data_IF_001992579590
#
_entry.id   IF_001992579590
#
_cell.length_a   1.000
_cell.length_b   1.000
_cell.length_c   1.000
_cell.angle_alpha   90.00
_cell.angle_beta   90.00
_cell.angle_gamma   90.00
#
_symmetry.space_group_name_H-M   'P 1'
#
loop_
_entity.id
_entity.type
_entity.pdbx_description
1 polymer ?
#
# COMPACT_ATOMS: atom_id res chain seq x y z
N UNK A 1 76.91 -21.68 33.22
CA UNK A 1 75.86 -22.17 32.48
C UNK A 1 75.33 -21.10 32.15
N UNK A 2 74.51 -20.78 30.80
CA UNK A 2 74.36 -20.08 29.84
C UNK A 2 73.70 -18.52 30.53
N UNK A 3 73.17 -17.43 30.19
CA UNK A 3 73.74 -16.50 29.56
C UNK A 3 72.85 -15.27 29.33
N UNK A 4 73.03 -14.12 29.56
CA UNK A 4 72.73 -12.76 28.73
C UNK A 4 71.45 -12.10 28.54
N UNK A 5 70.61 -10.83 28.80
CA UNK A 5 70.88 -10.40 28.12
C UNK A 5 70.35 -8.65 28.23
N UNK A 6 71.04 -7.49 28.23
CA UNK A 6 70.31 -6.22 28.29
C UNK A 6 69.36 -5.59 28.88
N UNK A 7 69.61 -4.72 29.35
CA UNK A 7 69.08 -2.90 29.69
C UNK A 7 68.32 -3.29 28.23
N UNK A 8 67.13 -2.08 27.78
CA UNK A 8 67.34 -0.34 27.96
C UNK A 8 66.03 0.57 28.58
N UNK A 9 66.67 1.80 29.15
CA UNK A 9 65.60 2.26 29.70
C UNK A 9 64.29 2.90 29.16
N UNK A 10 63.31 2.78 29.95
CA UNK A 10 61.95 3.85 30.34
C UNK A 10 62.13 5.13 29.62
N UNK A 11 61.67 5.23 28.27
CA UNK A 11 61.50 6.85 28.43
C UNK A 11 60.05 6.64 28.47
N UNK A 12 58.92 7.14 28.70
CA UNK A 12 57.26 7.21 28.61
C UNK A 12 57.24 8.68 28.00
N UNK A 13 57.05 9.25 26.66
CA UNK A 13 56.70 10.09 26.34
C UNK A 13 55.03 10.19 25.56
N UNK A 14 54.60 11.80 26.21
CA UNK A 14 53.21 11.88 26.48
C UNK A 14 52.95 11.93 24.94
N UNK A 15 51.54 11.54 24.52
CA UNK A 15 50.82 11.81 23.18
C UNK A 15 49.05 11.60 23.39
N UNK A 16 48.77 12.83 23.81
CA UNK A 16 47.31 12.98 23.71
C UNK A 16 46.19 12.10 23.11
N UNK A 17 45.26 11.26 23.28
CA UNK A 17 44.54 11.01 22.38
C UNK A 17 43.02 11.80 22.32
N UNK A 18 42.37 12.33 21.32
CA UNK A 18 41.51 12.95 21.20
C UNK A 18 40.12 12.25 21.46
N UNK A 19 38.96 12.63 22.11
CA UNK A 19 37.88 12.46 22.26
C UNK A 19 37.02 12.02 21.16
N UNK A 20 36.70 11.94 20.35
CA UNK A 20 35.76 11.78 19.16
C UNK A 20 34.15 11.63 19.54
N UNK A 21 33.23 12.48 19.72
CA UNK A 21 32.04 12.39 20.48
C UNK A 21 31.18 12.12 18.89
N UNK A 22 30.78 11.14 18.93
CA UNK A 22 30.11 10.51 17.72
C UNK A 22 28.65 10.96 17.86
N UNK A 23 28.44 12.21 17.15
CA UNK A 23 27.01 12.69 17.02
C UNK A 23 26.30 11.66 16.48
N UNK A 24 25.52 10.99 16.80
CA UNK A 24 24.31 9.93 16.32
C UNK A 24 23.12 11.17 15.64
N UNK A 25 22.86 11.67 14.49
CA UNK A 25 22.16 12.23 13.99
C UNK A 25 20.75 10.72 13.33
N UNK A 26 19.84 11.29 14.60
CA UNK A 26 18.75 10.70 14.39
C UNK A 26 18.36 10.66 13.16
N UNK A 27 17.88 9.55 12.21
CA UNK A 27 17.58 9.03 10.97
C UNK A 27 15.75 9.48 11.28
N UNK A 28 15.84 10.64 11.06
CA UNK A 28 14.21 10.64 11.02
C UNK A 28 13.63 10.31 9.50
N UNK A 29 13.31 8.82 9.45
CA UNK A 29 12.74 8.14 8.39
C UNK A 29 11.52 8.76 8.61
N UNK A 30 10.87 9.32 7.58
CA UNK A 30 9.37 10.03 7.39
C UNK A 30 8.89 8.35 6.63
N UNK A 31 8.17 8.22 8.07
CA UNK A 31 7.14 7.39 7.63
C UNK A 31 5.89 8.10 7.13
N UNK A 32 4.70 7.98 6.69
CA UNK A 32 3.78 8.35 6.17
C UNK A 32 2.82 8.37 7.53
N UNK A 33 2.20 9.77 7.98
CA UNK A 33 1.16 9.39 9.33
C UNK A 33 0.06 8.31 9.18
N UNK A 34 0.41 7.84 10.47
CA UNK A 34 -0.87 6.34 9.99
C UNK A 34 -2.46 7.06 9.52
N UNK A 35 -3.27 6.48 8.52
CA UNK A 35 -4.21 6.81 8.51
C UNK A 35 -5.53 6.97 9.15
N UNK A 36 -6.10 8.02 9.62
CA UNK A 36 -7.09 8.39 10.70
C UNK A 36 -8.35 7.31 10.27
N UNK A 37 -8.15 6.69 11.33
CA UNK A 37 -8.79 5.81 11.36
C UNK A 37 -9.65 5.87 12.20
N UNK A 38 -10.11 7.59 13.11
CA UNK A 38 -11.56 7.45 13.86
C UNK A 38 -13.23 7.85 12.33
N UNK A 39 -12.71 8.20 12.17
CA UNK A 39 -14.00 8.97 10.75
C UNK A 39 -14.03 7.48 9.91
N UNK A 40 -13.44 6.56 9.40
CA UNK A 40 -13.44 5.42 8.62
C UNK A 40 -14.61 4.87 8.42
N UNK A 41 -15.32 4.31 8.96
CA UNK A 41 -16.81 4.27 8.51
C UNK A 41 -17.83 5.22 8.61
N UNK A 42 -17.79 6.34 8.54
CA UNK A 42 -18.55 7.57 8.07
C UNK A 42 -18.06 7.94 6.53
N UNK A 43 -17.03 7.93 6.11
CA UNK A 43 -16.04 8.11 4.61
C UNK A 43 -16.44 7.01 3.92
N UNK A 44 -16.20 5.63 4.12
CA UNK A 44 -16.55 4.40 3.57
C UNK A 44 -18.51 4.80 3.10
N UNK A 45 -19.47 4.77 4.46
CA UNK A 45 -20.62 5.58 4.16
C UNK A 45 -20.83 6.10 3.15
N UNK A 46 -19.80 7.46 2.78
CA UNK A 46 -20.46 8.68 2.46
C UNK A 46 -19.84 8.36 0.72
N UNK A 47 -19.18 7.48 0.42
CA UNK A 47 -18.37 7.09 -0.76
C UNK A 47 -19.19 5.90 -1.20
N UNK A 48 -20.49 4.71 -0.26
CA UNK A 48 -21.00 4.07 -0.68
C UNK A 48 -22.42 5.04 -1.43
N UNK A 49 -23.00 6.03 -0.36
CA UNK A 49 -23.86 7.02 -1.15
C UNK A 49 -23.63 7.82 -2.45
N UNK A 50 -22.16 8.16 -2.09
CA UNK A 50 -21.99 8.84 -3.70
C UNK A 50 -21.77 7.95 -5.18
N UNK A 51 -21.65 6.73 -4.73
CA UNK A 51 -21.53 5.71 -5.33
C UNK A 51 -22.63 5.27 -6.03
N UNK A 52 -23.84 5.03 -5.32
CA UNK A 52 -25.42 5.11 -5.56
C UNK A 52 -25.81 6.03 -6.52
N UNK A 53 -25.15 7.25 -5.93
CA UNK A 53 -25.92 8.34 -6.69
C UNK A 53 -25.05 8.45 -7.97
N UNK A 54 -23.90 8.13 -8.25
CA UNK A 54 -23.46 7.92 -9.55
C UNK A 54 -23.98 6.79 -10.60
N UNK A 55 -23.88 5.58 -10.15
CA UNK A 55 -24.83 5.01 -10.59
C UNK A 55 -26.47 5.04 -11.30
N UNK A 56 -27.12 5.78 -10.45
CA UNK A 56 -28.78 6.16 -11.01
C UNK A 56 -28.22 7.67 -12.01
N UNK A 57 -27.20 8.67 -11.47
CA UNK A 57 -28.05 9.87 -12.42
C UNK A 57 -26.26 10.13 -13.02
N UNK A 58 -25.52 9.49 -12.52
CA UNK A 58 -23.98 9.98 -13.49
C UNK A 58 -24.20 9.86 -15.08
N UNK A 59 -23.47 11.02 -15.92
CA UNK A 59 -23.63 10.77 -17.31
C UNK A 59 -22.76 9.37 -17.57
N UNK A 60 -21.77 9.13 -16.87
CA UNK A 60 -20.87 7.84 -17.25
C UNK A 60 -21.26 6.53 -16.41
N UNK A 61 -22.39 6.47 -16.16
CA UNK A 61 -23.04 5.42 -14.90
C UNK A 61 -23.02 4.33 -16.07
N UNK A 62 -22.84 3.10 -15.89
CA UNK A 62 -22.94 1.80 -16.37
C UNK A 62 -24.57 1.23 -16.41
N UNK A 63 -25.22 1.39 -16.09
CA UNK A 63 -26.20 1.73 -16.53
C UNK A 63 -27.16 1.82 -17.37
N UNK A 64 -27.87 1.45 -18.23
CA UNK A 64 -28.98 1.54 -19.38
C UNK A 64 -29.76 2.44 -18.64
N UNK A 65 -30.16 4.07 -19.40
CA UNK A 65 -30.72 4.60 -19.06
C UNK A 65 -32.27 4.55 -19.22
N UNK A 66 -32.76 3.48 -19.95
CA UNK A 66 -34.09 2.67 -19.29
C UNK A 66 -34.26 2.15 -18.00
N UNK A 67 -33.09 2.16 -17.39
CA UNK A 67 -33.41 1.18 -16.32
C UNK A 67 -33.16 1.97 -15.34
N UNK A 68 -32.31 3.24 -15.30
CA UNK A 68 -31.69 3.88 -14.15
C UNK A 68 -33.18 4.06 -13.21
N UNK A 69 -34.39 4.16 -13.93
CA UNK A 69 -35.55 4.97 -12.61
C UNK A 69 -36.03 3.59 -12.02
N UNK A 70 -35.79 2.24 -12.15
CA UNK A 70 -36.06 1.36 -11.40
C UNK A 70 -35.15 0.79 -10.45
N UNK A 71 -33.56 1.65 -10.62
CA UNK A 71 -32.28 1.01 -9.99
C UNK A 71 -32.52 1.34 -8.51
N UNK A 72 -32.43 0.57 -7.62
CA UNK A 72 -32.32 0.19 -5.95
C UNK A 72 -31.19 0.51 -6.05
N UNK A 73 -30.51 1.49 -4.43
CA UNK A 73 -29.24 1.10 -4.43
C UNK A 73 -28.51 -0.03 -4.27
N UNK A 74 -26.99 -0.33 -4.69
CA UNK A 74 -26.22 -1.22 -4.49
C UNK A 74 -25.96 -1.96 -3.30
N UNK A 75 -26.30 -3.11 -3.76
CA UNK A 75 -25.65 -4.00 -2.38
C UNK A 75 -24.15 -4.27 -1.86
N UNK A 76 -23.94 -3.61 -0.58
CA UNK A 76 -23.37 -3.77 -0.02
C UNK A 76 -23.33 -5.11 1.35
N UNK A 77 -21.68 -4.94 1.79
CA UNK A 77 -21.62 -6.09 2.64
C UNK A 77 -21.06 -5.01 3.85
N UNK A 78 -21.85 -5.14 5.29
CA UNK A 78 -21.87 -4.47 6.42
C UNK A 78 -20.43 -3.92 6.06
N UNK A 79 -20.24 -3.16 7.00
CA UNK A 79 -18.81 -2.28 7.12
C UNK A 79 -18.39 -3.40 8.51
N UNK A 80 -16.90 -3.91 7.80
CA UNK A 80 -16.13 -5.24 8.96
C UNK A 80 -14.95 -4.73 8.87
N UNK A 81 -14.25 -4.25 9.56
CA UNK A 81 -12.87 -3.91 9.89
C UNK A 81 -11.96 -4.44 10.11
N UNK A 82 -12.36 -5.89 10.46
CA UNK A 82 -11.21 -7.43 10.47
C UNK A 82 -10.61 -7.54 8.40
N UNK A 83 -11.61 -7.09 7.64
CA UNK A 83 -10.89 -7.01 6.18
C UNK A 83 -10.45 -5.73 6.17
N UNK A 84 -10.48 -4.83 7.11
CA UNK A 84 -9.05 -3.29 6.84
C UNK A 84 -8.06 -3.59 7.40
N UNK A 85 -6.94 -4.15 6.70
CA UNK A 85 -5.89 -4.85 7.10
C UNK A 85 -4.86 -3.57 6.30
N UNK A 86 -3.46 -3.22 6.68
CA UNK A 86 -2.52 -2.86 5.77
C UNK A 86 -1.62 -3.68 5.26
N UNK A 87 -1.02 -3.36 4.10
CA UNK A 87 -0.83 -4.10 3.08
C UNK A 87 0.44 -2.94 2.81
N UNK A 88 1.75 -4.00 2.30
CA UNK A 88 2.89 -3.66 1.96
C UNK A 88 2.63 -3.38 0.37
N UNK A 89 3.07 -2.45 -0.28
CA UNK A 89 3.56 -2.07 -2.29
C UNK A 89 4.77 -2.96 -2.41
N UNK A 90 5.26 -4.10 -2.96
CA UNK A 90 6.14 -4.13 -3.32
C UNK A 90 6.21 -3.93 -4.69
N UNK A 91 7.08 -3.09 -5.66
CA UNK A 91 7.36 -3.01 -6.74
C UNK A 91 7.58 -4.26 -7.85
N UNK A 92 7.42 -4.10 -8.64
CA UNK A 92 7.87 -4.63 -9.66
C UNK A 92 9.13 -4.26 -10.95
N UNK A 93 10.43 -5.11 -10.74
CA UNK A 93 11.66 -4.57 -11.53
C UNK A 93 10.84 -3.99 -12.91
N UNK A 94 10.07 -4.67 -13.82
CA UNK A 94 9.42 -4.69 -14.73
C UNK A 94 7.89 -5.05 -14.89
N UNK A 95 7.76 -3.86 -15.37
CA UNK A 95 6.18 -3.02 -15.02
C UNK A 95 5.50 -2.98 -16.20
N UNK A 96 4.69 -3.95 -16.54
CA UNK A 96 4.15 -4.39 -18.15
C UNK A 96 2.99 -3.29 -18.24
N UNK A 97 2.40 -3.00 -19.31
CA UNK A 97 1.01 -2.71 -19.69
C UNK A 97 0.23 -3.44 -20.22
N UNK A 98 -0.67 -3.21 -19.47
CA UNK A 98 -2.17 -4.35 -19.90
C UNK A 98 -3.50 -3.49 -20.58
N UNK A 99 -4.04 -4.21 -21.88
CA UNK A 99 -5.41 -3.35 -22.17
C UNK A 99 -6.44 -4.25 -21.43
N UNK A 100 -7.64 -3.39 -20.80
CA UNK A 100 -8.04 -3.94 -19.63
C UNK A 100 -9.59 -3.48 -20.29
N UNK A 101 -10.72 -4.21 -20.71
CA UNK A 101 -11.88 -3.72 -20.84
C UNK A 101 -12.67 -3.04 -19.85
N UNK A 102 -13.87 -2.23 -20.41
CA UNK A 102 -14.24 -1.56 -19.19
C UNK A 102 -16.03 -1.93 -19.10
N UNK A 103 -16.94 -1.81 -17.92
CA UNK A 103 -17.95 -2.39 -18.10
C UNK A 103 -18.96 -1.13 -19.14
N UNK A 104 -18.12 0.25 -19.40
CA UNK A 104 -18.92 1.11 -20.46
C UNK A 104 -17.81 0.71 -22.27
N UNK A 105 -17.73 -0.36 -22.34
CA UNK A 105 -17.04 -0.94 -23.37
C UNK A 105 -15.74 -0.62 -23.69
N UNK A 106 -14.44 0.46 -23.15
CA UNK A 106 -13.93 1.02 -23.42
C UNK A 106 -12.51 0.30 -23.49
N UNK A 107 -11.61 0.35 -23.55
CA UNK A 107 -10.24 -0.19 -23.33
C UNK A 107 -9.38 0.86 -22.43
N UNK A 108 -8.56 0.06 -21.45
CA UNK A 108 -7.65 1.08 -20.85
C UNK A 108 -6.64 0.32 -20.68
N UNK A 109 -5.46 1.24 -20.60
CA UNK A 109 -3.93 0.95 -20.41
C UNK A 109 -4.24 0.99 -19.19
N UNK A 110 -3.65 -0.25 -18.23
CA UNK A 110 -3.05 -0.23 -17.22
C UNK A 110 -1.51 -1.02 -16.68
N UNK A 111 -0.62 -0.19 -16.03
CA UNK A 111 0.41 -0.81 -16.05
C UNK A 111 0.37 -1.51 -14.44
N UNK A 112 1.19 -2.42 -14.45
CA UNK A 112 1.40 -3.37 -13.31
C UNK A 112 2.46 -2.81 -12.55
N UNK A 113 2.14 -2.22 -11.31
CA UNK A 113 2.85 -1.65 -11.03
C UNK A 113 4.14 -2.22 -9.43
N UNK A 114 3.15 -3.53 -9.23
CA UNK A 114 3.77 -4.52 -8.30
C UNK A 114 2.63 -5.26 -7.35
N UNK A 115 2.72 -5.75 -6.39
CA UNK A 115 1.69 -6.50 -5.41
C UNK A 115 1.45 -5.74 -4.12
N UNK A 116 0.34 -5.80 -3.85
CA UNK A 116 0.39 -5.60 -2.41
C UNK A 116 0.30 -6.65 -1.92
N UNK A 117 0.80 -6.99 -0.70
CA UNK A 117 1.07 -7.95 0.17
C UNK A 117 0.63 -8.03 1.32
N UNK A 118 -0.19 -8.47 2.12
CA UNK A 118 -0.99 -8.56 3.50
C UNK A 118 -1.31 -9.68 4.15
N UNK A 119 -1.79 -9.73 5.48
CA UNK A 119 -2.19 -11.08 6.15
C UNK A 119 -3.52 -10.58 6.60
N UNK A 120 -3.88 -11.55 6.51
CA UNK A 120 -5.32 -11.91 6.59
C UNK A 120 -6.24 -13.26 7.25
N UNK A 121 -6.91 -12.55 8.28
CA UNK A 121 -6.96 -13.82 9.45
C UNK A 121 -6.10 -14.79 9.51
N UNK A 122 -4.30 -14.81 9.82
CA UNK A 122 -2.89 -15.20 9.83
C UNK A 122 -2.91 -16.08 8.81
N UNK A 123 -3.42 -15.53 7.27
CA UNK A 123 -2.66 -16.11 6.34
C UNK A 123 -2.34 -15.34 5.32
N UNK A 124 -1.60 -15.03 4.54
CA UNK A 124 -0.53 -14.25 3.99
C UNK A 124 -1.77 -14.46 2.26
N UNK A 125 -1.64 -12.83 1.81
CA UNK A 125 -2.00 -13.13 0.54
C UNK A 125 -1.31 -11.64 -0.30
N UNK A 126 -1.57 -11.79 -1.40
CA UNK A 126 -1.42 -11.22 -2.52
C UNK A 126 -2.14 -11.00 -3.43
N UNK A 127 -1.68 -9.21 -3.67
CA UNK A 127 -2.72 -8.56 -4.98
C UNK A 127 -2.50 -7.90 -5.96
N UNK A 128 -2.79 -8.30 -7.27
CA UNK A 128 -1.96 -7.16 -8.14
C UNK A 128 -2.61 -5.61 -7.97
N UNK A 129 -1.52 -4.46 -8.36
CA UNK A 129 -1.39 -3.55 -7.97
C UNK A 129 -1.61 -2.48 -9.05
N UNK A 130 -2.56 -2.52 -10.18
CA UNK A 130 -2.64 -1.53 -11.43
C UNK A 130 -2.44 -0.14 -11.43
N UNK A 131 -1.79 0.97 -12.38
CA UNK A 131 -1.97 2.15 -12.10
C UNK A 131 -2.51 2.33 -13.44
N UNK A 132 -3.45 3.13 -13.59
CA UNK A 132 -3.72 4.14 -15.10
C UNK A 132 -3.37 5.27 -14.53
N UNK A 133 -2.65 6.25 -16.04
CA UNK A 133 -2.73 7.77 -15.76
C UNK A 133 -3.71 8.08 -15.58
N UNK A 134 -3.75 9.29 -14.95
CA UNK A 134 -4.72 10.28 -14.19
C UNK A 134 -5.25 9.62 -12.63
N UNK A 135 -5.61 8.34 -12.29
CA UNK A 135 -6.05 7.60 -11.63
C UNK A 135 -5.52 6.96 -10.30
N UNK A 136 -6.21 6.68 -9.47
CA UNK A 136 -5.43 6.01 -8.26
C UNK A 136 -5.23 4.53 -8.70
N UNK A 137 -4.71 3.82 -7.48
CA UNK A 137 -4.63 2.06 -7.74
C UNK A 137 -5.60 1.31 -7.75
N UNK A 138 -5.93 0.50 -9.02
CA UNK A 138 -6.94 -0.24 -9.37
C UNK A 138 -6.16 -1.89 -8.83
N UNK A 139 -7.22 -1.87 -7.69
CA UNK A 139 -6.79 -3.97 -7.33
C UNK A 139 -7.93 -4.93 -7.46
N UNK A 140 -8.20 -5.24 -8.81
CA UNK A 140 -8.70 -6.31 -9.28
C UNK A 140 -8.07 -7.55 -8.57
N UNK A 141 -9.56 -8.41 -8.10
CA UNK A 141 -9.00 -9.52 -7.37
C UNK A 141 -10.55 -10.07 -7.17
N UNK A 142 -10.65 -12.14 -7.15
CA UNK A 142 -11.72 -12.64 -6.63
C UNK A 142 -11.08 -13.68 -5.09
N UNK A 143 -12.17 -13.70 -4.56
CA UNK A 143 -12.72 -14.32 -3.48
C UNK A 143 -13.50 -15.14 -3.57
N UNK A 144 -13.55 -15.96 -2.38
CA UNK A 144 -14.91 -17.60 -2.32
C UNK A 144 -16.04 -16.77 -2.56
N UNK A 145 -16.79 -15.51 -2.33
CA UNK A 145 -18.21 -15.09 -2.44
C UNK A 145 -18.15 -14.35 -3.84
N UNK A 146 -17.73 -14.60 -5.26
CA UNK A 146 -17.27 -14.35 -6.40
C UNK A 146 -18.64 -15.24 -7.28
N UNK A 147 -19.64 -14.85 -7.53
CA UNK A 147 -20.58 -15.98 -8.49
C UNK A 147 -21.36 -16.70 -7.44
N UNK A 148 -20.97 -16.97 -6.21
CA UNK A 148 -21.90 -17.92 -5.07
C UNK A 148 -23.06 -17.00 -4.61
N UNK A 149 -22.81 -16.01 -4.50
CA UNK A 149 -24.14 -14.81 -3.81
C UNK A 149 -24.74 -14.06 -4.39
#
# INVERSE_FOLDING_TARGET
>A
MNPRVNEPRRTTNTSSLTLIASLCLGITACSPPEPDESNYITRLLDDRSYKDDVFKNGADSPVPLDRRSWMVPLRYYEPNLSYRVPAQLNFLDEQPIFDIPTSTGQIRQMRHIGHLEFVLEGEEYRLAALLSEGDGLFIPFRDQTNGND
#
